data_IF_119551544515
#
_entry.id   IF_119551544515
#
_cell.length_a   1.000
_cell.length_b   1.000
_cell.length_c   1.000
_cell.angle_alpha   90.00
_cell.angle_beta   90.00
_cell.angle_gamma   90.00
#
_symmetry.space_group_name_H-M   'P 1'
#
loop_
_entity.id
_entity.type
_entity.pdbx_description
1 polymer ?
#
# COMPACT_ATOMS: atom_id res chain seq x y z
N UNK A 1 8.71 -40.64 22.80
CA UNK A 1 9.76 -40.44 22.38
C UNK A 1 9.91 -38.63 22.98
N UNK A 2 10.29 -38.55 24.09
CA UNK A 2 11.15 -37.49 24.50
C UNK A 2 11.90 -36.90 24.37
N UNK A 3 12.09 -36.02 23.34
CA UNK A 3 13.37 -34.86 22.66
C UNK A 3 14.08 -34.63 24.06
N UNK A 4 14.80 -34.51 24.24
CA UNK A 4 15.86 -34.17 25.02
C UNK A 4 15.79 -32.92 24.49
N UNK A 5 15.78 -31.70 25.23
CA UNK A 5 15.71 -30.43 25.20
C UNK A 5 17.16 -29.91 25.31
N UNK A 6 18.02 -30.34 24.44
CA UNK A 6 19.17 -30.06 24.24
C UNK A 6 19.47 -28.14 24.51
N UNK A 7 19.63 -28.06 25.99
CA UNK A 7 20.07 -26.19 26.08
C UNK A 7 20.41 -26.12 27.15
N UNK A 8 21.90 -26.23 27.19
CA UNK A 8 22.79 -25.93 28.19
C UNK A 8 22.68 -24.33 29.08
N UNK A 9 23.26 -23.90 29.62
CA UNK A 9 23.05 -22.50 30.35
C UNK A 9 23.20 -21.42 29.53
N UNK A 10 24.13 -21.73 28.65
CA UNK A 10 25.08 -20.92 27.59
C UNK A 10 24.02 -20.50 26.96
N UNK A 11 23.24 -21.70 26.12
CA UNK A 11 22.02 -21.28 25.18
C UNK A 11 20.92 -19.95 25.76
N UNK A 12 20.26 -20.83 27.04
CA UNK A 12 19.35 -19.82 27.52
C UNK A 12 20.52 -18.20 27.79
N UNK A 13 21.54 -18.49 27.99
CA UNK A 13 21.69 -16.99 28.33
C UNK A 13 21.42 -16.27 26.90
N UNK A 14 22.22 -16.83 26.01
CA UNK A 14 22.26 -16.59 24.19
C UNK A 14 21.08 -15.72 24.45
N UNK A 15 19.83 -16.86 24.07
CA UNK A 15 18.19 -16.42 23.57
C UNK A 15 17.52 -15.06 25.25
N UNK A 16 18.65 -15.53 26.14
CA UNK A 16 17.82 -14.32 26.97
C UNK A 16 18.26 -12.84 26.44
N UNK A 17 19.66 -12.81 25.97
CA UNK A 17 19.82 -11.43 25.43
C UNK A 17 19.91 -10.95 23.71
N UNK A 18 19.78 -12.45 23.28
CA UNK A 18 18.95 -11.68 22.01
C UNK A 18 17.52 -11.15 21.88
N UNK A 19 16.92 -11.81 23.23
CA UNK A 19 15.32 -11.39 23.37
C UNK A 19 15.51 -9.77 23.83
N UNK A 20 16.26 -9.32 24.92
CA UNK A 20 16.79 -8.32 25.83
C UNK A 20 17.11 -7.15 24.44
N UNK A 21 17.80 -7.39 23.12
CA UNK A 21 18.34 -6.59 22.14
C UNK A 21 17.06 -6.83 21.39
N UNK A 22 16.55 -7.64 21.27
CA UNK A 22 15.00 -7.57 20.57
C UNK A 22 13.63 -6.34 21.01
N UNK A 23 13.89 -6.53 22.45
CA UNK A 23 13.03 -5.33 23.13
C UNK A 23 13.41 -3.59 23.08
N UNK A 24 15.12 -3.71 23.09
CA UNK A 24 15.38 -2.79 23.03
C UNK A 24 15.16 -2.08 21.46
N UNK A 25 15.43 -2.85 20.28
CA UNK A 25 15.19 -2.89 19.27
C UNK A 25 13.92 -2.15 19.19
N UNK A 26 12.88 -3.23 19.56
CA UNK A 26 11.31 -2.62 19.26
C UNK A 26 10.88 -1.53 20.40
N UNK A 27 11.61 -1.07 21.00
CA UNK A 27 11.21 0.23 21.99
C UNK A 27 11.47 1.11 21.30
N UNK A 28 13.26 1.56 20.29
CA UNK A 28 12.95 2.09 19.87
C UNK A 28 12.73 2.56 18.44
N UNK A 29 11.81 1.89 17.82
CA UNK A 29 10.78 1.46 17.18
C UNK A 29 9.84 2.21 16.79
N UNK A 30 9.49 1.85 18.33
CA UNK A 30 8.22 2.11 18.79
C UNK A 30 8.01 3.62 19.16
N UNK A 31 8.93 4.11 19.20
CA UNK A 31 9.33 5.15 20.56
C UNK A 31 8.52 6.61 19.43
N UNK A 32 9.03 6.63 18.12
CA UNK A 32 8.64 7.44 17.38
C UNK A 32 6.67 7.73 17.39
N UNK A 33 6.30 6.81 17.44
CA UNK A 33 5.08 6.42 17.26
C UNK A 33 4.37 6.55 18.63
N UNK A 34 4.34 6.70 19.48
CA UNK A 34 4.37 6.51 21.17
C UNK A 34 4.60 8.44 21.36
N UNK A 35 5.53 8.67 20.30
CA UNK A 35 5.64 10.29 20.44
C UNK A 35 4.78 11.19 19.89
N UNK A 36 4.55 10.76 18.83
CA UNK A 36 2.90 10.92 17.81
C UNK A 36 1.70 11.11 18.94
N UNK A 37 1.83 10.28 18.69
CA UNK A 37 0.36 9.48 20.23
C UNK A 37 0.13 10.68 21.50
N UNK A 38 1.51 10.71 22.53
CA UNK A 38 1.11 11.87 23.53
C UNK A 38 1.52 12.93 22.77
N UNK A 39 1.92 13.41 21.86
CA UNK A 39 1.61 14.76 21.76
C UNK A 39 0.73 15.10 20.94
N UNK A 40 -0.21 14.59 19.84
CA UNK A 40 -1.35 14.70 19.85
C UNK A 40 -2.35 15.19 20.52
N UNK A 41 -2.04 14.80 21.88
CA UNK A 41 -3.28 14.90 23.04
C UNK A 41 -2.96 15.76 23.70
N UNK A 42 -1.41 16.77 23.58
CA UNK A 42 -1.10 18.07 23.74
C UNK A 42 -1.66 19.24 23.53
N UNK A 43 -1.48 20.43 24.19
CA UNK A 43 -1.82 21.74 24.10
C UNK A 43 -0.53 22.38 23.37
N UNK A 44 -0.42 23.00 22.22
CA UNK A 44 0.89 23.71 21.57
C UNK A 44 1.87 24.29 22.40
N UNK A 45 1.43 24.70 23.14
CA UNK A 45 2.35 25.05 24.79
C UNK A 45 3.19 24.11 25.24
N UNK A 46 2.66 22.93 25.10
CA UNK A 46 2.98 21.95 25.74
C UNK A 46 3.98 21.24 25.14
N UNK A 47 3.53 20.40 24.00
CA UNK A 47 5.01 20.25 22.77
C UNK A 47 5.82 20.98 22.70
N UNK A 48 5.54 22.56 22.57
CA UNK A 48 6.69 23.31 22.56
C UNK A 48 8.21 23.10 23.76
N UNK A 49 7.28 23.26 24.93
CA UNK A 49 8.22 23.44 26.26
C UNK A 49 8.73 22.40 26.49
N UNK A 50 7.49 21.01 26.38
CA UNK A 50 7.84 19.73 26.90
C UNK A 50 7.42 18.74 25.78
N UNK A 51 8.39 18.50 24.95
CA UNK A 51 7.37 17.41 23.75
C UNK A 51 8.14 15.73 24.60
N UNK A 52 8.83 15.73 25.20
CA UNK A 52 9.49 14.08 25.93
C UNK A 52 8.25 14.34 27.26
N UNK A 53 7.97 14.78 28.08
CA UNK A 53 6.93 14.52 29.06
C UNK A 53 5.63 14.07 28.82
N UNK A 54 5.46 12.44 29.71
CA UNK A 54 4.61 11.77 29.72
C UNK A 54 2.98 12.70 30.10
N UNK A 55 1.73 11.51 29.92
CA UNK A 55 0.54 12.37 29.61
C UNK A 55 0.28 12.60 31.41
N UNK A 56 0.82 12.10 32.00
CA UNK A 56 0.44 12.05 33.65
C UNK A 56 1.16 13.33 34.33
N UNK A 57 1.84 13.87 33.31
CA UNK A 57 2.33 14.84 34.11
C UNK A 57 1.76 16.22 33.89
N UNK A 58 1.35 16.62 32.38
CA UNK A 58 0.41 17.46 32.03
C UNK A 58 -1.28 17.50 32.37
N UNK A 59 -1.54 18.86 32.74
CA UNK A 59 -2.65 19.32 32.80
C UNK A 59 -3.49 19.36 31.96
N UNK A 60 -4.16 17.87 31.87
CA UNK A 60 -5.51 18.37 31.11
C UNK A 60 -4.96 17.43 29.76
N UNK A 61 -5.84 16.24 29.32
CA UNK A 61 -5.88 15.56 28.09
C UNK A 61 -6.59 17.18 27.11
N UNK A 62 -6.16 16.86 25.75
CA UNK A 62 -6.73 17.92 24.76
C UNK A 62 -7.12 17.28 24.13
N UNK A 63 -8.28 17.19 23.27
CA UNK A 63 -8.71 16.17 21.57
C UNK A 63 -9.01 17.50 20.61
N UNK A 64 -8.33 18.58 21.02
CA UNK A 64 -8.76 19.72 20.24
C UNK A 64 -8.01 19.81 19.19
N UNK A 65 -6.81 19.12 19.05
CA UNK A 65 -5.80 18.74 17.85
C UNK A 65 -6.73 18.07 16.75
N UNK A 66 -7.62 17.15 17.51
CA UNK A 66 -8.25 16.09 16.73
C UNK A 66 -9.66 16.61 15.99
N UNK A 67 -10.02 17.72 16.45
CA UNK A 67 -11.28 18.15 15.74
C UNK A 67 -10.72 19.10 14.97
N UNK A 68 -9.69 19.65 15.12
CA UNK A 68 -8.82 20.90 14.45
C UNK A 68 -8.51 20.37 12.96
N UNK A 69 -7.74 18.93 13.24
CA UNK A 69 -7.31 18.05 12.55
C UNK A 69 -8.56 17.62 11.16
N UNK A 70 -9.18 17.04 11.90
CA UNK A 70 -10.55 16.79 10.94
C UNK A 70 -11.28 17.66 10.35
N UNK A 71 -11.42 18.52 10.58
CA UNK A 71 -11.72 19.61 10.23
C UNK A 71 -11.33 20.38 8.93
N UNK A 72 -9.64 20.75 9.15
CA UNK A 72 -8.64 21.37 8.20
C UNK A 72 -8.42 20.56 7.29
N UNK A 73 -8.00 19.19 7.58
CA UNK A 73 -8.30 17.98 6.22
C UNK A 73 -9.62 17.68 5.50
N UNK A 74 -10.65 18.15 6.00
CA UNK A 74 -12.01 18.03 5.11
C UNK A 74 -11.87 16.48 5.37
N UNK A 75 -11.61 15.92 6.48
CA UNK A 75 -11.72 13.99 6.62
C UNK A 75 -12.39 13.41 5.61
N UNK A 76 -13.36 14.29 6.07
CA UNK A 76 -14.90 12.39 5.37
C UNK A 76 -14.54 12.88 4.08
N UNK A 77 -14.22 13.89 3.10
CA UNK A 77 -14.20 13.92 1.67
C UNK A 77 -13.01 13.29 1.51
N UNK A 78 -11.97 14.10 2.34
CA UNK A 78 -10.57 13.07 1.90
C UNK A 78 -10.24 11.33 1.58
N UNK A 79 -11.28 10.93 2.94
CA UNK A 79 -11.45 10.17 3.39
C UNK A 79 -12.31 8.80 2.16
N UNK A 80 -13.36 9.44 1.77
CA UNK A 80 -14.02 9.11 0.44
C UNK A 80 -13.11 8.78 -0.95
N UNK A 81 -12.73 9.75 -1.13
CA UNK A 81 -11.66 10.37 -2.39
C UNK A 81 -10.65 9.45 -2.10
N UNK A 82 -9.74 9.17 -1.01
CA UNK A 82 -8.79 7.60 -0.35
C UNK A 82 -9.42 6.43 -1.23
N UNK A 83 -10.68 6.27 -0.61
CA UNK A 83 -11.17 4.77 -0.74
C UNK A 83 -11.58 4.37 -2.16
N UNK A 84 -12.28 5.73 -2.77
CA UNK A 84 -12.42 5.61 -4.14
C UNK A 84 -11.79 5.21 -5.09
N UNK A 85 -10.59 6.23 -4.63
CA UNK A 85 -9.14 5.87 -6.01
C UNK A 85 -8.26 4.48 -5.57
N UNK A 86 -8.29 4.40 -4.34
CA UNK A 86 -7.95 2.51 -3.75
C UNK A 86 -8.21 1.95 -4.43
N UNK A 87 -9.97 1.23 -4.10
CA UNK A 87 -10.58 0.38 -4.32
C UNK A 87 -10.85 0.30 -6.14
N UNK A 88 -11.09 1.45 -6.43
CA UNK A 88 -11.27 1.54 -7.99
C UNK A 88 -10.18 0.75 -8.63
N UNK A 89 -8.63 1.58 -8.48
CA UNK A 89 -7.16 1.18 -8.85
C UNK A 89 -6.82 -0.40 -8.59
N UNK A 90 -6.75 -0.61 -6.98
CA UNK A 90 -6.64 -1.72 -6.96
C UNK A 90 -7.52 -3.23 -7.51
N UNK A 91 -8.78 -2.82 -7.87
CA UNK A 91 -9.79 -3.64 -8.81
C UNK A 91 -9.04 -3.77 -10.38
N UNK A 92 -9.19 -2.44 -10.60
CA UNK A 92 -8.47 -2.64 -11.84
C UNK A 92 -7.32 -3.39 -12.39
N UNK A 93 -6.25 -2.73 -11.75
CA UNK A 93 -4.85 -3.56 -11.89
C UNK A 93 -4.95 -4.87 -11.79
N UNK A 94 -5.60 -4.88 -10.64
CA UNK A 94 -5.47 -6.66 -10.25
C UNK A 94 -6.36 -7.83 -11.49
N UNK A 95 -7.56 -6.98 -11.71
CA UNK A 95 -7.93 -7.90 -12.56
C UNK A 95 -7.24 -7.83 -14.41
N UNK A 96 -6.90 -6.45 -14.85
CA UNK A 96 -6.33 -6.08 -15.86
C UNK A 96 -5.40 -6.93 -16.10
N UNK A 97 -4.07 -7.32 -15.00
CA UNK A 97 -3.03 -7.82 -14.63
C UNK A 97 -2.74 -9.06 -14.77
N UNK A 98 -3.84 -9.59 -14.26
CA UNK A 98 -4.35 -11.25 -14.28
C UNK A 98 -4.41 -11.52 -15.65
N UNK A 99 -5.27 -10.78 -16.27
CA UNK A 99 -5.84 -10.99 -17.85
C UNK A 99 -4.44 -11.30 -18.67
N UNK A 100 -3.29 -9.94 -18.95
CA UNK A 100 -2.83 -9.66 -19.20
C UNK A 100 -1.46 -10.39 -19.08
N UNK A 101 -1.23 -10.86 -17.92
CA UNK A 101 -0.47 -12.19 -17.42
C UNK A 101 -0.58 -13.13 -17.93
N UNK A 102 -2.04 -13.73 -17.76
CA UNK A 102 -2.57 -14.93 -18.10
C UNK A 102 -2.40 -15.54 -19.59
N UNK A 103 -2.52 -13.67 -20.76
CA UNK A 103 -2.45 -14.17 -22.03
C UNK A 103 -0.95 -14.18 -22.43
N UNK A 104 0.23 -13.44 -21.69
CA UNK A 104 1.68 -13.65 -21.98
C UNK A 104 1.92 -14.98 -22.16
N UNK A 105 1.53 -15.63 -20.52
CA UNK A 105 1.84 -17.03 -20.26
C UNK A 105 1.29 -17.94 -21.29
N UNK A 106 -0.16 -18.08 -21.71
CA UNK A 106 0.06 -19.02 -22.73
C UNK A 106 0.14 -18.69 -24.05
N UNK A 107 0.45 -17.55 -24.91
CA UNK A 107 0.69 -17.16 -26.03
C UNK A 107 2.08 -17.14 -26.04
N UNK A 108 2.64 -17.78 -25.63
CA UNK A 108 4.49 -17.35 -25.92
C UNK A 108 4.76 -17.46 -27.42
N UNK A 109 5.17 -16.08 -27.78
CA UNK A 109 5.37 -15.94 -28.64
C UNK A 109 6.01 -14.42 -28.93
N UNK A 110 6.87 -13.84 -29.99
CA UNK A 110 8.20 -12.90 -30.00
C UNK A 110 7.15 -11.71 -29.32
N UNK A 111 5.73 -11.17 -29.70
CA UNK A 111 5.33 -9.92 -28.96
C UNK A 111 4.65 -9.98 -27.83
N UNK A 112 4.43 -11.36 -27.28
CA UNK A 112 4.13 -11.56 -25.72
C UNK A 112 5.75 -10.83 -24.76
N UNK A 113 6.68 -11.99 -25.41
CA UNK A 113 7.96 -11.63 -24.73
C UNK A 113 8.23 -10.02 -24.68
N UNK A 114 8.41 -9.71 -26.06
CA UNK A 114 8.87 -8.32 -25.98
C UNK A 114 7.70 -7.49 -25.04
N UNK A 115 6.80 -7.76 -24.68
CA UNK A 115 5.42 -6.63 -24.07
C UNK A 115 6.03 -7.33 -22.35
N UNK A 116 5.66 -8.31 -22.12
CA UNK A 116 6.61 -8.56 -20.46
C UNK A 116 8.05 -8.18 -20.84
N UNK A 117 9.36 -8.06 -21.68
CA UNK A 117 10.41 -7.68 -21.38
C UNK A 117 9.80 -5.90 -21.13
N UNK A 118 9.17 -5.65 -21.78
CA UNK A 118 9.36 -3.77 -21.90
C UNK A 118 8.57 -3.41 -20.40
N UNK A 119 7.63 -4.45 -19.79
CA UNK A 119 6.99 -4.08 -18.62
C UNK A 119 7.90 -4.16 -17.81
N UNK A 120 9.19 -5.55 -17.43
CA UNK A 120 9.63 -5.75 -16.70
C UNK A 120 11.03 -4.63 -16.34
N UNK A 121 11.20 -4.27 -17.57
CA UNK A 121 12.37 -2.63 -18.27
C UNK A 121 11.89 -1.42 -17.43
N UNK A 122 10.08 -1.33 -17.74
CA UNK A 122 9.70 -0.28 -16.77
C UNK A 122 9.92 -0.20 -15.41
N UNK A 123 10.40 -1.13 -15.00
CA UNK A 123 9.89 -1.07 -13.26
C UNK A 123 11.77 -0.94 -12.93
N UNK A 124 12.58 -0.52 -13.94
CA UNK A 124 13.97 0.34 -13.54
C UNK A 124 13.82 1.51 -13.36
N UNK A 125 12.74 2.01 -13.98
CA UNK A 125 12.74 3.72 -14.07
C UNK A 125 12.14 4.22 -12.81
N UNK A 126 12.98 4.94 -12.10
CA UNK A 126 12.13 5.94 -11.07
C UNK A 126 11.18 6.68 -11.21
N UNK A 127 10.32 6.70 -10.49
CA UNK A 127 9.16 7.57 -10.13
C UNK A 127 9.51 9.14 -10.65
N UNK A 128 10.71 9.07 -9.68
CA UNK A 128 10.93 10.64 -9.66
C UNK A 128 11.84 11.45 -11.15
N UNK A 129 12.52 10.23 -11.76
CA UNK A 129 12.93 10.90 -13.32
C UNK A 129 11.40 11.19 -14.16
N UNK A 130 10.57 10.92 -14.17
CA UNK A 130 9.04 11.10 -15.45
C UNK A 130 8.33 11.87 -14.25
N UNK A 131 8.83 12.68 -13.05
CA UNK A 131 6.83 13.31 -12.42
C UNK A 131 7.38 14.58 -13.41
N UNK A 132 8.23 15.53 -14.05
CA UNK A 132 8.09 16.30 -14.78
C UNK A 132 7.21 15.96 -16.15
N UNK A 133 7.90 15.18 -17.17
CA UNK A 133 7.20 14.97 -18.19
C UNK A 133 6.05 14.56 -17.92
N UNK A 134 5.44 13.58 -17.02
CA UNK A 134 4.27 13.38 -16.67
C UNK A 134 3.26 14.36 -16.46
N UNK A 135 3.91 15.76 -15.83
CA UNK A 135 2.74 16.91 -15.80
C UNK A 135 2.58 17.44 -16.93
N UNK A 136 3.58 17.87 -17.23
CA UNK A 136 4.14 18.47 -18.70
C UNK A 136 2.89 17.75 -19.95
N UNK A 137 2.60 16.58 -20.10
CA UNK A 137 2.10 16.20 -20.96
C UNK A 137 0.42 15.56 -20.29
N UNK A 138 0.54 14.77 -19.54
CA UNK A 138 -1.18 14.77 -18.93
C UNK A 138 -1.49 16.08 -18.29
N UNK A 139 -1.12 17.59 -18.23
CA UNK A 139 -1.55 18.52 -17.29
C UNK A 139 -0.99 19.90 -18.63
N UNK A 140 -0.35 20.10 -19.19
CA UNK A 140 0.22 20.84 -20.53
C UNK A 140 -0.31 20.45 -21.85
N UNK A 141 -0.23 19.31 -21.70
CA UNK A 141 -0.96 18.62 -23.31
C UNK A 141 -1.94 18.25 -23.85
N UNK A 142 -2.04 17.33 -22.81
CA UNK A 142 -4.26 16.42 -22.36
C UNK A 142 -4.98 17.46 -21.63
N UNK A 143 -4.28 18.24 -20.40
CA UNK A 143 -5.25 18.90 -19.87
C UNK A 143 -6.49 18.44 -18.90
N UNK A 144 -5.93 16.86 -18.72
CA UNK A 144 -6.95 16.12 -17.44
C UNK A 144 -6.34 15.55 -16.52
N UNK A 145 -5.24 16.53 -15.82
CA UNK A 145 -5.33 17.22 -14.49
C UNK A 145 -5.92 17.04 -14.00
N UNK A 146 -6.03 16.78 -12.13
CA UNK A 146 -7.28 17.38 -11.61
C UNK A 146 -8.39 16.73 -11.36
N UNK A 147 -8.45 15.42 -11.73
CA UNK A 147 -9.15 14.51 -11.77
C UNK A 147 -9.22 13.15 -11.20
N UNK A 148 -10.10 12.95 -10.42
CA UNK A 148 -9.90 11.51 -9.84
C UNK A 148 -9.89 10.23 -10.79
N UNK A 149 -10.49 10.34 -11.77
CA UNK A 149 -10.40 9.31 -12.97
C UNK A 149 -8.19 9.30 -13.07
N UNK A 150 -8.08 10.32 -13.38
CA UNK A 150 -6.79 10.03 -13.76
C UNK A 150 -5.77 9.91 -13.34
N UNK A 151 -6.07 10.26 -11.37
CA UNK A 151 -5.42 9.20 -10.45
C UNK A 151 -5.75 7.63 -10.49
N UNK A 152 -6.68 7.40 -10.88
CA UNK A 152 -6.86 6.10 -11.01
C UNK A 152 -6.19 5.32 -12.45
N UNK A 153 -6.35 6.14 -12.91
CA UNK A 153 -5.41 5.30 -14.45
C UNK A 153 -4.00 5.85 -13.99
N UNK A 154 -3.66 6.14 -13.54
CA UNK A 154 -2.26 6.79 -13.33
C UNK A 154 -1.35 5.39 -12.00
N UNK A 155 -2.34 5.12 -11.40
CA UNK A 155 -2.61 4.23 -10.56
C UNK A 155 -2.52 2.85 -11.11
N UNK A 156 -2.89 2.53 -11.96
CA UNK A 156 -3.38 1.55 -12.62
C UNK A 156 -1.89 1.22 -13.61
N UNK A 157 -1.20 2.30 -13.99
CA UNK A 157 -0.23 1.92 -15.16
C UNK A 157 0.33 2.04 -14.54
N UNK A 158 0.96 3.00 -13.53
CA UNK A 158 1.99 2.61 -12.74
C UNK A 158 2.47 1.41 -11.85
N UNK A 159 1.22 0.76 -11.72
CA UNK A 159 1.76 -0.74 -10.94
C UNK A 159 1.10 -1.90 -12.19
N UNK A 160 0.92 -1.67 -13.10
CA UNK A 160 0.94 -2.88 -14.05
C UNK A 160 1.98 -3.49 -14.05
N UNK A 161 3.26 -3.30 -14.19
CA UNK A 161 4.01 -3.88 -14.80
C UNK A 161 4.66 -5.01 -13.37
N UNK A 162 4.25 -4.30 -12.18
CA UNK A 162 5.34 -5.10 -11.03
C UNK A 162 3.67 -6.40 -10.84
N UNK A 163 2.35 -5.87 -11.03
CA UNK A 163 1.36 -7.01 -10.89
C UNK A 163 1.37 -7.80 -11.89
N UNK A 164 1.99 -7.74 -13.16
CA UNK A 164 1.77 -8.52 -14.30
C UNK A 164 2.94 -9.64 -13.92
N UNK A 165 3.81 -8.70 -13.89
CA UNK A 165 5.08 -10.00 -13.04
C UNK A 165 5.29 -10.74 -12.38
N UNK A 166 3.83 -10.65 -11.42
CA UNK A 166 3.65 -11.35 -10.58
C UNK A 166 2.95 -12.07 -10.44
N UNK A 167 1.17 -12.16 -11.16
CA UNK A 167 0.82 -13.13 -11.81
C UNK A 167 1.25 -13.86 -12.80
N UNK A 168 2.22 -13.57 -14.08
CA UNK A 168 3.17 -14.51 -15.05
C UNK A 168 3.61 -15.51 -14.17
N UNK A 169 4.53 -15.01 -12.74
CA UNK A 169 5.30 -15.99 -11.93
C UNK A 169 4.79 -17.08 -11.50
N UNK A 170 3.40 -16.62 -10.81
CA UNK A 170 2.52 -17.67 -10.28
C UNK A 170 1.69 -18.87 -11.21
N UNK A 171 1.19 -17.67 -12.45
CA UNK A 171 0.37 -18.73 -13.27
C UNK A 171 1.26 -20.12 -14.17
N UNK A 172 2.58 -19.49 -14.64
CA UNK A 172 3.47 -20.61 -14.85
C UNK A 172 3.73 -21.48 -13.70
N UNK A 173 3.87 -21.22 -12.83
CA UNK A 173 4.17 -22.16 -11.91
C UNK A 173 3.61 -22.77 -10.94
N UNK A 174 2.07 -22.56 -11.04
CA UNK A 174 0.95 -22.94 -9.96
C UNK A 174 -0.21 -23.36 -11.14
N UNK A 175 -0.27 -22.95 -12.49
CA UNK A 175 -1.71 -23.50 -12.86
C UNK A 175 -1.37 -24.40 -14.43
N UNK A 176 -1.59 -25.42 -13.85
CA UNK A 176 -1.05 -26.42 -15.01
C UNK A 176 -2.27 -26.21 -16.55
N UNK A 177 -1.35 -26.37 -17.84
CA UNK A 177 -2.35 -26.36 -18.82
C UNK A 177 -3.35 -27.24 -18.96
N UNK A 178 -2.93 -28.73 -18.62
CA UNK A 178 -3.95 -29.43 -18.63
C UNK A 178 -5.45 -29.27 -17.62
N UNK A 179 -5.29 -28.65 -16.95
CA UNK A 179 -6.88 -27.87 -16.41
C UNK A 179 -7.54 -26.96 -17.76
N UNK A 180 -6.78 -26.27 -18.60
CA UNK A 180 -7.44 -25.80 -19.25
C UNK A 180 -8.33 -25.83 -20.60
N UNK A 181 -7.58 -27.47 -21.00
CA UNK A 181 -7.39 -28.61 -22.20
C UNK A 181 -8.73 -29.09 -21.78
N UNK A 182 -8.92 -29.32 -20.43
CA UNK A 182 -10.12 -30.18 -19.80
C UNK A 182 -10.92 -29.30 -20.08
N UNK A 183 -11.10 -27.98 -19.66
CA UNK A 183 -11.88 -27.13 -19.85
C UNK A 183 -12.51 -26.71 -21.58
N UNK A 184 -11.45 -26.75 -22.50
CA UNK A 184 -11.85 -26.80 -23.99
C UNK A 184 -12.86 -27.77 -24.40
N UNK A 185 -11.96 -29.05 -24.15
CA UNK A 185 -12.92 -30.05 -23.92
C UNK A 185 -14.30 -30.34 -23.94
N UNK A 186 -14.27 -29.82 -22.60
CA UNK A 186 -15.91 -28.97 -21.93
C UNK A 186 -16.70 -28.28 -22.30
N UNK A 187 -16.17 -27.65 -23.69
CA UNK A 187 -17.04 -26.36 -24.56
C UNK A 187 -16.84 -24.83 -24.32
N UNK A 188 -16.13 -25.13 -22.97
CA UNK A 188 -15.49 -23.37 -22.55
C UNK A 188 -15.01 -22.22 -23.71
N UNK A 189 -14.70 -20.98 -23.66
CA UNK A 189 -14.03 -20.47 -23.94
C UNK A 189 -13.16 -19.92 -23.65
N UNK A 190 -12.18 -19.30 -23.92
CA UNK A 190 -10.97 -19.04 -23.64
C UNK A 190 -11.05 -17.48 -22.28
N UNK A 191 -12.34 -16.72 -22.40
CA UNK A 191 -12.81 -15.70 -21.66
C UNK A 191 -13.74 -16.46 -20.28
N UNK A 192 -14.40 -17.57 -20.49
CA UNK A 192 -14.78 -18.43 -19.61
C UNK A 192 -13.60 -19.82 -18.77
N UNK A 193 -12.97 -19.61 -19.56
CA UNK A 193 -11.95 -20.62 -18.89
C UNK A 193 -11.15 -19.70 -17.98
N UNK A 194 -10.79 -18.51 -18.53
CA UNK A 194 -10.36 -17.40 -17.73
C UNK A 194 -11.17 -17.20 -16.28
N UNK A 195 -12.17 -16.63 -16.39
CA UNK A 195 -12.96 -15.94 -15.38
C UNK A 195 -13.22 -17.56 -14.41
N UNK A 196 -13.87 -18.11 -14.86
CA UNK A 196 -15.02 -19.41 -14.42
C UNK A 196 -13.57 -20.80 -13.61
N UNK A 197 -12.37 -20.61 -14.02
CA UNK A 197 -11.14 -21.84 -13.96
C UNK A 197 -10.08 -21.27 -13.56
N UNK A 198 -9.49 -20.20 -14.18
CA UNK A 198 -7.60 -19.77 -14.19
C UNK A 198 -7.89 -18.68 -12.63
N UNK A 199 -8.99 -17.75 -12.92
CA UNK A 199 -9.07 -15.96 -12.11
C UNK A 199 -9.43 -17.02 -10.70
N UNK A 200 -10.11 -17.84 -10.24
CA UNK A 200 -10.38 -18.20 -8.79
C UNK A 200 -9.24 -19.33 -8.44
N UNK A 201 -8.13 -19.70 -9.48
CA UNK A 201 -6.94 -20.67 -8.64
C UNK A 201 -5.98 -19.13 -8.23
N UNK A 202 -6.36 -17.83 -8.77
CA UNK A 202 -5.00 -17.08 -8.82
C UNK A 202 -5.74 -16.42 -7.29
N UNK A 203 -6.28 -16.47 -6.61
CA UNK A 203 -7.02 -15.99 -5.27
C UNK A 203 -5.88 -16.18 -4.28
N UNK A 204 -4.73 -17.31 -3.90
CA UNK A 204 -4.15 -16.71 -3.40
C UNK A 204 -3.07 -15.21 -3.64
N UNK A 205 -2.28 -15.72 -5.00
CA UNK A 205 -1.29 -14.31 -5.38
C UNK A 205 -2.60 -12.85 -5.74
N UNK A 206 -4.15 -13.04 -5.79
CA UNK A 206 -4.86 -11.90 -5.87
C UNK A 206 -4.48 -11.20 -4.68
N UNK A 207 -5.17 -12.09 -3.20
CA UNK A 207 -4.91 -11.18 -2.40
C UNK A 207 -3.80 -10.49 -1.67
N UNK A 208 -2.94 -11.35 -2.14
CA UNK A 208 -1.45 -10.35 -2.05
C UNK A 208 -1.46 -9.29 -2.50
N UNK A 209 -1.91 -9.20 -3.70
CA UNK A 209 -1.45 -8.20 -5.05
C UNK A 209 -2.55 -6.98 -4.36
N UNK A 210 -4.09 -7.39 -4.10
CA UNK A 210 -5.16 -6.63 -3.81
C UNK A 210 -4.68 -5.42 -1.99
N UNK A 211 -3.85 -6.79 -1.38
CA UNK A 211 -3.24 -5.74 -0.45
C UNK A 211 -2.01 -4.96 -0.23
N UNK A 212 -1.00 -5.03 -1.49
CA UNK A 212 0.13 -4.31 -1.81
C UNK A 212 -0.09 -3.35 -2.49
N UNK A 213 -1.13 -3.59 -3.52
CA UNK A 213 -1.38 -2.62 -4.49
C UNK A 213 -2.52 -1.18 -3.74
N UNK A 214 -3.44 -2.28 -2.80
CA UNK A 214 -4.13 -1.12 -1.52
C UNK A 214 -3.61 0.02 -0.64
N UNK A 215 -2.24 -0.86 -0.08
CA UNK A 215 -1.35 -0.17 1.18
C UNK A 215 -0.86 0.91 0.08
N UNK A 216 -0.19 -0.03 -0.71
CA UNK A 216 0.18 1.59 -1.79
C UNK A 216 0.02 2.58 -2.54
N UNK A 217 -1.50 2.69 -2.69
CA UNK A 217 -2.43 3.63 -2.98
C UNK A 217 -3.05 4.46 -2.25
N UNK A 218 -3.38 3.51 -1.13
CA UNK A 218 -3.71 4.30 0.22
C UNK A 218 -2.79 5.16 0.68
N UNK A 219 -1.32 4.98 0.84
CA UNK A 219 -0.44 5.68 1.51
C UNK A 219 -0.05 6.56 0.60
N UNK A 220 -0.04 6.57 -0.81
CA UNK A 220 0.64 7.43 -1.93
C UNK A 220 0.12 9.27 -1.66
N UNK A 221 1.16 10.12 -1.86
CA UNK A 221 1.00 11.17 -1.48
C UNK A 221 2.19 12.07 -2.71
N UNK A 222 2.88 11.43 -3.24
CA UNK A 222 3.31 11.70 -4.14
C UNK A 222 2.60 11.67 -5.45
N UNK A 223 2.10 11.02 -5.73
CA UNK A 223 1.22 10.88 -7.42
C UNK A 223 0.38 11.91 -7.56
N UNK A 224 -0.39 12.02 -6.11
CA UNK A 224 -1.95 12.36 -6.01
C UNK A 224 -1.35 14.55 -6.33
N UNK A 225 -0.12 14.08 -5.54
CA UNK A 225 0.03 16.10 -5.42
C UNK A 225 0.44 16.57 -6.21
N UNK A 226 0.96 15.69 -7.54
CA UNK A 226 0.80 16.06 -9.13
C UNK A 226 0.06 16.36 -9.66
N UNK A 227 -1.36 15.44 -9.40
CA UNK A 227 -2.43 15.00 -10.28
C UNK A 227 -3.44 16.13 -9.92
N UNK A 228 -3.70 16.38 -8.44
CA UNK A 228 -4.92 17.16 -7.67
C UNK A 228 -4.41 17.84 -7.30
N UNK A 229 -5.01 19.57 -7.34
CA UNK A 229 -4.50 20.79 -7.21
C UNK A 229 -6.37 21.42 -6.53
N UNK A 230 -7.30 20.72 -6.74
CA UNK A 230 -8.76 21.13 -5.81
C UNK A 230 -8.73 20.45 -4.78
N UNK A 231 -8.95 21.26 -3.81
CA UNK A 231 -9.20 20.87 -2.13
C UNK A 231 -10.55 19.75 -2.19
N UNK A 232 -11.61 19.56 -2.89
CA UNK A 232 -12.26 18.39 -2.92
C UNK A 232 -11.93 17.32 -3.58
N UNK A 233 -10.91 16.85 -4.07
CA UNK A 233 -10.21 16.21 -4.93
C UNK A 233 -9.40 15.29 -3.64
N UNK A 234 -8.73 15.84 -3.12
CA UNK A 234 -7.42 15.74 -2.09
C UNK A 234 -7.64 14.22 -1.34
N UNK A 235 -6.88 13.17 -1.70
CA UNK A 235 -6.65 12.40 -0.93
C UNK A 235 -6.52 12.25 0.37
N UNK A 236 -6.53 11.37 1.37
CA UNK A 236 -6.47 11.22 2.84
C UNK A 236 -5.19 12.19 3.00
N UNK A 237 -3.78 11.31 2.38
CA UNK A 237 -2.81 11.50 2.76
C UNK A 237 -2.25 13.22 2.19
N UNK A 238 -2.98 13.46 1.42
CA UNK A 238 -2.79 14.25 0.35
C UNK A 238 -3.22 15.64 1.42
N UNK A 239 -4.24 15.41 2.02
CA UNK A 239 -5.01 16.66 2.80
C UNK A 239 -3.91 17.30 3.84
N UNK A 240 -3.01 16.10 4.25
CA UNK A 240 -2.31 16.50 5.58
C UNK A 240 -1.42 17.87 5.12
N UNK A 241 -1.43 18.14 3.50
CA UNK A 241 -0.75 19.66 3.61
C UNK A 241 -1.20 20.76 4.00
N UNK A 242 -2.99 20.49 3.90
CA UNK A 242 -3.31 21.79 4.91
C UNK A 242 -3.19 22.06 6.16
N UNK A 243 -2.27 21.35 6.91
CA UNK A 243 -1.37 21.54 8.49
C UNK A 243 -0.30 22.58 7.62
N UNK A 244 0.25 22.73 6.80
CA UNK A 244 1.63 23.42 6.82
C UNK A 244 0.85 25.33 6.32
N UNK A 245 1.38 26.01 7.29
CA UNK A 245 0.72 26.96 6.97
C UNK A 245 2.32 28.24 6.65
N UNK A 246 1.74 29.00 5.67
CA UNK A 246 2.99 29.82 5.42
C UNK A 246 4.44 29.75 6.68
N UNK A 247 3.40 30.45 7.97
CA UNK A 247 4.58 30.69 8.74
C UNK A 247 4.51 30.14 10.32
N UNK A 248 3.89 29.54 10.15
CA UNK A 248 3.68 28.17 11.27
C UNK A 248 3.21 27.05 10.99
N UNK A 249 4.15 26.11 11.83
CA UNK A 249 3.59 24.76 12.05
C UNK A 249 2.44 23.90 13.53
N UNK A 250 1.28 23.74 13.42
CA UNK A 250 0.56 23.20 14.55
C UNK A 250 0.85 21.58 14.85
N UNK A 251 2.21 21.94 15.36
CA UNK A 251 2.72 20.62 15.81
C UNK A 251 1.56 19.18 15.90
N UNK A 252 0.63 19.61 17.10
CA UNK A 252 -0.75 19.14 17.85
C UNK A 252 -1.55 18.36 16.52
N UNK A 253 -1.44 19.17 15.86
CA UNK A 253 -2.72 19.22 14.84
C UNK A 253 -2.27 18.46 13.38
N UNK A 254 -0.62 18.52 13.29
CA UNK A 254 -0.61 17.47 12.51
C UNK A 254 -0.45 16.06 12.89
N UNK A 255 0.42 15.98 14.00
CA UNK A 255 0.57 14.49 15.06
C UNK A 255 -0.80 14.08 14.65
N UNK A 256 -1.98 14.83 15.35
CA UNK A 256 -3.43 14.28 15.19
C UNK A 256 -3.92 14.05 13.70
N UNK A 257 -3.70 14.76 12.78
CA UNK A 257 -3.66 14.28 11.58
C UNK A 257 -3.05 12.80 10.91
N UNK A 258 -1.72 12.72 11.65
CA UNK A 258 -0.92 11.43 10.78
C UNK A 258 -1.87 10.35 11.80
N UNK A 259 -2.09 10.56 12.58
CA UNK A 259 -2.88 9.67 13.25
C UNK A 259 -3.85 8.75 13.06
N UNK A 260 -4.28 10.05 12.54
CA UNK A 260 -5.76 9.87 11.49
C UNK A 260 -5.39 9.38 10.62
N UNK A 261 -4.71 8.87 10.15
CA UNK A 261 -4.43 8.44 8.49
C UNK A 261 -4.46 7.22 8.50
N UNK A 262 -4.52 6.68 9.41
CA UNK A 262 -3.97 5.83 10.12
C UNK A 262 -5.11 4.37 10.00
N UNK A 263 -6.04 4.53 9.04
CA UNK A 263 -7.21 3.45 8.75
C UNK A 263 -6.66 1.97 8.00
N UNK A 264 -5.47 2.15 7.14
CA UNK A 264 -5.17 1.15 6.30
C UNK A 264 -4.30 0.32 7.51
N UNK A 265 -3.97 0.98 8.86
CA UNK A 265 -3.80 0.23 9.83
C UNK A 265 -4.69 -1.49 10.27
N UNK A 266 -5.52 -0.38 10.37
CA UNK A 266 -6.59 -1.76 10.68
C UNK A 266 -6.94 -2.58 9.61
N UNK A 267 -6.70 -2.02 8.53
CA UNK A 267 -7.14 -3.02 6.89
C UNK A 267 -5.95 -4.17 6.99
N UNK A 268 -4.60 -3.69 7.05
CA UNK A 268 -3.56 -4.21 7.30
C UNK A 268 -3.17 -5.45 8.49
N UNK A 269 -3.98 -4.85 10.20
CA UNK A 269 -4.19 -5.94 10.75
C UNK A 269 -4.95 -6.85 10.27
N UNK A 270 -6.30 -6.46 9.72
CA UNK A 270 -7.42 -7.27 9.82
C UNK A 270 -6.88 -8.74 8.43
N UNK A 271 -5.99 -8.03 7.46
CA UNK A 271 -5.39 -8.71 6.21
C UNK A 271 -3.22 -9.40 6.45
N UNK A 272 -3.40 -9.35 7.33
CA UNK A 272 -2.26 -9.36 7.46
C UNK A 272 -1.90 -11.14 7.45
N UNK A 273 -2.84 -11.79 8.27
CA UNK A 273 -2.53 -13.50 7.86
C UNK A 273 -2.50 -14.04 6.13
N UNK A 274 -3.51 -13.51 5.83
CA UNK A 274 -3.54 -13.24 3.95
C UNK A 274 -2.25 -13.21 3.35
N UNK A 275 -1.08 -11.73 3.73
CA UNK A 275 -0.11 -11.13 3.18
C UNK A 275 0.89 -12.41 3.58
N UNK A 276 0.83 -12.58 4.92
CA UNK A 276 1.90 -13.78 5.15
C UNK A 276 1.59 -15.05 4.12
N UNK A 277 0.35 -15.60 4.06
CA UNK A 277 0.49 -16.75 3.37
C UNK A 277 0.23 -16.72 1.72
N UNK A 278 0.23 -15.61 1.27
CA UNK A 278 0.68 -15.62 -0.43
C UNK A 278 1.96 -15.02 -0.74
N UNK A 279 2.77 -14.33 0.39
CA UNK A 279 4.06 -14.35 0.59
C UNK A 279 5.05 -15.65 0.25
N UNK A 280 4.61 -16.44 1.02
CA UNK A 280 5.45 -17.83 1.56
C UNK A 280 4.51 -18.91 0.57
N UNK A 281 3.47 -18.95 -0.11
CA UNK A 281 2.88 -19.81 -0.89
C UNK A 281 3.78 -18.99 -2.14
N UNK A 282 4.37 -17.83 -2.65
CA UNK A 282 4.96 -17.78 -3.69
C UNK A 282 6.78 -18.10 -3.35
N UNK A 283 6.91 -18.35 -2.30
CA UNK A 283 8.54 -17.96 -1.72
C UNK A 283 8.83 -20.02 -1.71
N UNK A 284 7.98 -20.77 -1.97
CA UNK A 284 8.80 -21.88 -1.69
C UNK A 284 8.52 -22.94 -2.54
N UNK A 285 9.03 -22.84 -3.51
CA UNK A 285 9.16 -24.05 -4.73
C UNK A 285 10.35 -25.29 -3.89
#
# INVERSE_FOLDING_TARGET
MNQKKIGGTKKKVTDALAMLLMIIVFCAFMFPFVMVIINSLKQKRDIIKSPFSWLFTIKGLSFDNFVKAFNQMNFLNAFKNSLVVTVTATVLVTVLAAMLAYYIVRNVNVFSNIIFALMVASMIIPFQAIMIPLVSVYGGTLNILNHRLTLIFMHTGFSMAMSVFMFHGFIRGSIPLALEEAAYIDGCTHTQTFFRIVFPLLKPIISTMVIMNAMAFWNDFLLPSLVLTDKKLLTLPLSTYSFYGTYSADYGTIMAGLXXXXPILILYVALQKQIINGVVAGAVK
#
